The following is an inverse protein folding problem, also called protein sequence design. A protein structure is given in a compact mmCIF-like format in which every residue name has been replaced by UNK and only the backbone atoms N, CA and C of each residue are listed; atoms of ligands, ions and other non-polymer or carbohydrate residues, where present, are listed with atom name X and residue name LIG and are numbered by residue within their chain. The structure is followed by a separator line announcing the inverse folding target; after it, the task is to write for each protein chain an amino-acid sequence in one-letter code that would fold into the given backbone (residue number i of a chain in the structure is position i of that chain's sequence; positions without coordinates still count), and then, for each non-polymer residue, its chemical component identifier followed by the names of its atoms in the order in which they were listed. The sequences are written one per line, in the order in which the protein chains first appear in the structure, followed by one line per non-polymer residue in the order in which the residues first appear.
data_IF_318165426479
#
_entry.id   IF_318165426479
#
_cell.length_a   1.000
_cell.length_b   1.000
_cell.length_c   1.000
_cell.angle_alpha   90.00
_cell.angle_beta   90.00
_cell.angle_gamma   90.00
#
_symmetry.space_group_name_H-M   'P 1'
#
loop_
_entity.id
_entity.type
_entity.pdbx_description
1 polymer ?
#
# COMPACT_ATOMS: atom_id res chain seq x y z
N UNK A 1 4.15 39.08 -42.23
CA UNK A 1 4.27 37.90 -41.47
C UNK A 1 4.30 38.53 -39.77
N UNK A 2 3.44 38.45 -39.35
CA UNK A 2 3.06 39.00 -37.97
C UNK A 2 2.81 37.88 -37.27
N UNK A 3 3.77 38.27 -36.04
CA UNK A 3 4.33 37.21 -35.04
C UNK A 3 3.06 37.64 -34.11
N UNK A 4 2.21 37.04 -33.25
CA UNK A 4 1.29 37.14 -32.10
C UNK A 4 2.09 36.80 -30.85
N UNK A 5 1.92 37.84 -30.21
CA UNK A 5 2.28 37.51 -28.60
C UNK A 5 1.92 36.51 -27.96
N UNK A 6 2.78 35.79 -27.33
CA UNK A 6 2.38 34.58 -26.56
C UNK A 6 1.73 35.17 -24.82
N UNK A 7 0.62 35.30 -24.89
CA UNK A 7 0.08 35.50 -23.63
C UNK A 7 0.04 34.24 -22.26
N UNK A 8 0.80 34.56 -21.40
CA UNK A 8 1.02 33.56 -20.34
C UNK A 8 -0.01 33.26 -19.55
N UNK A 9 -1.87 33.57 -19.77
CA UNK A 9 -2.90 33.79 -18.95
C UNK A 9 -4.18 32.71 -19.49
N UNK A 10 -3.74 32.57 -20.61
CA UNK A 10 -4.54 30.80 -20.78
C UNK A 10 -4.18 29.73 -20.38
N UNK A 11 -2.34 29.62 -19.89
CA UNK A 11 -2.41 28.41 -19.50
C UNK A 11 -2.62 28.52 -17.67
N UNK A 12 -2.77 29.49 -17.36
CA UNK A 12 -3.11 29.03 -16.27
C UNK A 12 -4.63 28.67 -15.70
N UNK A 13 -5.47 29.34 -17.00
CA UNK A 13 -7.02 29.06 -16.76
C UNK A 13 -7.24 27.49 -17.41
N UNK A 14 -6.47 26.70 -18.27
CA UNK A 14 -6.77 25.52 -18.60
C UNK A 14 -6.23 24.42 -17.57
N UNK A 15 -5.23 24.54 -16.50
CA UNK A 15 -4.85 23.95 -15.66
C UNK A 15 -5.99 23.91 -14.98
N UNK A 16 -6.38 25.40 -14.11
CA UNK A 16 -7.38 25.03 -12.70
C UNK A 16 -8.50 24.37 -13.70
N UNK A 17 -8.74 24.38 -14.33
CA UNK A 17 -9.92 23.59 -14.97
C UNK A 17 -9.90 22.17 -14.99
N UNK A 18 -8.60 21.91 -15.22
CA UNK A 18 -8.48 20.23 -15.32
C UNK A 18 -8.49 19.83 -13.71
N UNK A 19 -8.16 20.38 -12.85
CA UNK A 19 -7.70 20.42 -11.63
C UNK A 19 -8.89 19.66 -10.84
N UNK A 20 -9.65 21.31 -11.36
CA UNK A 20 -11.05 20.92 -10.66
C UNK A 20 -11.98 19.77 -11.30
N UNK A 21 -11.66 19.37 -12.48
CA UNK A 21 -12.63 18.15 -13.08
C UNK A 21 -12.35 16.63 -12.51
N UNK A 22 -10.66 16.64 -12.48
CA UNK A 22 -10.02 15.75 -11.53
C UNK A 22 -10.11 15.20 -10.32
N UNK A 23 -10.18 16.50 -9.27
CA UNK A 23 -10.91 16.65 -8.35
C UNK A 23 -12.32 16.28 -8.03
N UNK A 24 -12.97 16.69 -8.33
CA UNK A 24 -14.44 16.54 -8.82
C UNK A 24 -14.73 14.90 -9.11
N UNK A 25 -14.09 14.25 -10.32
CA UNK A 25 -13.61 13.35 -10.67
C UNK A 25 -13.44 11.76 -9.51
N UNK A 26 -12.33 12.61 -8.41
CA UNK A 26 -11.80 12.04 -7.66
C UNK A 26 -12.80 11.86 -6.16
N UNK A 27 -13.65 12.65 -6.03
CA UNK A 27 -14.60 12.97 -5.23
C UNK A 27 -15.64 11.92 -5.60
N UNK A 28 -16.25 12.05 -6.72
CA UNK A 28 -17.45 11.17 -6.97
C UNK A 28 -17.15 9.39 -6.97
N UNK A 29 -15.96 9.24 -6.73
CA UNK A 29 -15.94 7.80 -6.46
C UNK A 29 -15.44 7.79 -5.00
N UNK A 30 -15.09 8.40 -4.42
CA UNK A 30 -14.68 7.88 -2.67
C UNK A 30 -15.80 8.54 -2.09
N UNK A 31 -16.99 8.84 -3.04
CA UNK A 31 -18.54 8.78 -1.87
C UNK A 31 -19.68 7.87 -2.63
N UNK A 32 -18.81 6.60 -2.70
CA UNK A 32 -20.07 4.98 -2.44
C UNK A 32 -20.49 4.91 -1.45
N UNK A 33 -20.88 5.52 -0.93
CA UNK A 33 -21.78 5.02 0.65
C UNK A 33 -21.41 3.92 1.40
N UNK A 34 -20.97 5.26 2.84
CA UNK A 34 -20.89 4.02 3.74
C UNK A 34 -22.83 4.05 4.06
N UNK A 35 -23.22 3.04 3.57
CA UNK A 35 -24.45 2.29 4.17
C UNK A 35 -23.83 1.55 5.59
N UNK A 36 -24.07 2.27 6.70
CA UNK A 36 -23.92 1.69 8.08
C UNK A 36 -23.92 -0.12 8.31
N UNK A 37 -22.64 -0.92 7.77
CA UNK A 37 -22.98 -2.35 8.05
C UNK A 37 -22.94 -3.06 9.30
N UNK A 38 -23.98 -2.62 9.95
CA UNK A 38 -24.15 -2.99 10.57
C UNK A 38 -24.98 -4.29 11.26
N UNK A 39 -24.22 -5.42 11.12
CA UNK A 39 -24.52 -6.43 11.18
C UNK A 39 -23.91 -7.54 10.07
N UNK A 40 -24.58 -8.82 10.50
CA UNK A 40 -23.38 -9.83 9.41
C UNK A 40 -23.49 -10.03 8.42
N UNK A 41 -24.04 -9.23 7.37
CA UNK A 41 -24.06 -8.69 5.99
C UNK A 41 -23.08 -9.73 4.86
N UNK A 42 -22.22 -9.80 5.64
CA UNK A 42 -20.93 -10.84 4.75
C UNK A 42 -21.50 -11.98 4.51
N UNK A 43 -22.65 -12.56 5.59
CA UNK A 43 -22.33 -14.10 5.69
C UNK A 43 -23.98 -14.57 4.33
N UNK A 44 -24.79 -13.20 4.30
CA UNK A 44 -25.65 -13.59 3.38
C UNK A 44 -25.77 -12.62 1.62
N UNK A 45 -24.38 -13.39 1.38
CA UNK A 45 -23.80 -13.13 -0.07
C UNK A 45 -24.28 -14.32 -0.63
N UNK A 46 -24.49 -14.57 -1.82
CA UNK A 46 -24.71 -15.84 -3.02
C UNK A 46 -23.52 -16.57 -2.90
N UNK A 47 -23.31 -17.86 -2.83
CA UNK A 47 -21.70 -18.23 -2.90
C UNK A 47 -21.98 -18.72 -4.30
N UNK A 48 -20.40 -18.82 -4.30
CA UNK A 48 -19.98 -19.22 -6.16
C UNK A 48 -19.79 -20.84 -5.50
N UNK A 49 -20.41 -21.38 -5.51
CA UNK A 49 -20.53 -22.93 -5.49
C UNK A 49 -19.61 -23.87 -6.26
N UNK A 50 -18.87 -23.57 -7.16
CA UNK A 50 -18.46 -24.23 -8.45
C UNK A 50 -16.76 -24.03 -7.89
N UNK A 51 -16.40 -23.21 -7.35
CA UNK A 51 -14.74 -23.19 -6.93
C UNK A 51 -14.39 -24.02 -5.60
N UNK A 52 -15.18 -24.08 -4.51
CA UNK A 52 -15.14 -24.84 -3.73
C UNK A 52 -14.75 -26.45 -3.67
N UNK A 53 -16.12 -26.63 -4.02
CA UNK A 53 -15.74 -28.49 -4.91
C UNK A 53 -14.68 -28.73 -5.83
N UNK A 54 -14.64 -28.18 -6.49
CA UNK A 54 -13.25 -28.71 -7.01
C UNK A 54 -11.56 -28.66 -6.71
N UNK A 55 -11.13 -27.75 -5.26
CA UNK A 55 -10.20 -27.77 -4.30
C UNK A 55 -10.42 -28.57 -3.19
N UNK A 56 -11.82 -29.51 -2.65
CA UNK A 56 -11.79 -30.31 -2.13
C UNK A 56 -11.68 -31.70 -2.80
N UNK A 57 -12.24 -31.97 -3.58
CA UNK A 57 -11.90 -32.82 -4.18
C UNK A 57 -10.42 -33.31 -4.32
N UNK A 58 -9.56 -32.52 -4.92
CA UNK A 58 -8.43 -32.78 -5.20
C UNK A 58 -7.55 -33.44 -4.18
N UNK A 59 -8.30 -32.84 -2.71
CA UNK A 59 -7.45 -33.17 -1.61
C UNK A 59 -7.24 -34.54 -0.85
N UNK A 60 -8.56 -35.15 -1.36
CA UNK A 60 -8.87 -36.21 -0.41
C UNK A 60 -8.51 -37.58 -1.22
N UNK A 61 -7.70 -38.13 -2.39
CA UNK A 61 -8.01 -38.93 -2.64
C UNK A 61 -6.71 -39.72 -2.53
N UNK A 62 -7.40 -40.92 -1.51
CA UNK A 62 -6.42 -41.75 -0.70
C UNK A 62 -7.12 -42.94 -1.20
N UNK A 63 -6.09 -43.99 -1.31
CA UNK A 63 -6.67 -45.33 -1.98
C UNK A 63 -7.41 -45.97 -0.50
N UNK A 64 -8.51 -46.71 -0.78
CA UNK A 64 -8.97 -47.87 -0.36
C UNK A 64 -8.40 -48.81 -0.21
N UNK A 65 -7.92 -49.37 1.21
CA UNK A 65 -7.11 -50.98 1.27
C UNK A 65 -8.41 -51.61 2.08
N UNK A 66 -8.66 -52.72 1.53
CA UNK A 66 -9.58 -53.41 1.44
C UNK A 66 -9.75 -54.38 3.07
N UNK A 67 -10.07 -53.65 3.67
CA UNK A 67 -9.85 -54.99 5.01
C UNK A 67 -11.12 -56.34 4.96
N UNK A 68 -11.72 -56.68 4.19
CA UNK A 68 -12.56 -57.69 4.30
C UNK A 68 -11.70 -58.83 4.11
N UNK A 69 -10.67 -58.76 3.46
CA UNK A 69 -9.92 -60.40 2.63
C UNK A 69 -9.20 -61.29 4.15
N UNK A 70 -8.77 -60.10 5.53
CA UNK A 70 -7.87 -61.12 6.55
C UNK A 70 -8.75 -61.40 8.05
N UNK A 71 -10.48 -61.48 7.97
CA UNK A 71 -11.30 -62.13 8.29
C UNK A 71 -11.76 -63.89 8.56
N UNK A 72 -11.68 -63.95 7.56
CA UNK A 72 -11.67 -65.55 7.07
C UNK A 72 -10.98 -66.64 7.92
N UNK A 73 -9.59 -66.43 8.11
CA UNK A 73 -8.32 -67.37 8.68
C UNK A 73 -8.59 -67.35 10.05
N UNK A 74 -9.16 -67.83 10.44
CA UNK A 74 -9.32 -67.97 12.43
C UNK A 74 -9.81 -69.59 12.52
N UNK A 75 -8.90 -70.16 13.38
CA UNK A 75 -8.94 -71.58 13.90
C UNK A 75 -9.97 -71.20 14.98
N UNK A 76 -11.16 -72.42 15.75
CA UNK A 76 -11.74 -72.83 16.62
C UNK A 76 -11.57 -72.35 17.53
N UNK A 77 -12.10 -72.07 18.65
CA UNK A 77 -11.62 -70.80 19.65
C UNK A 77 -11.88 -71.71 21.23
N UNK A 78 -10.67 -71.80 21.95
CA UNK A 78 -10.57 -72.85 23.00
C UNK A 78 -11.66 -71.87 24.69
N UNK A 79 -12.07 -72.21 25.62
CA UNK A 79 -12.60 -71.68 26.57
C UNK A 79 -12.08 -70.35 27.25
N UNK A 80 -11.03 -70.15 26.97
CA UNK A 80 -10.11 -69.67 27.50
C UNK A 80 -10.05 -68.43 26.45
N UNK A 81 -10.51 -68.56 25.38
CA UNK A 81 -10.22 -67.17 23.98
C UNK A 81 -12.07 -66.59 24.52
N UNK A 82 -13.40 -67.72 24.82
CA UNK A 82 -14.49 -67.04 24.94
C UNK A 82 -14.38 -66.45 25.68
N UNK A 83 -13.64 -66.42 27.30
CA UNK A 83 -13.68 -65.28 28.20
C UNK A 83 -13.27 -63.64 28.02
N UNK A 84 -11.54 -63.90 26.73
CA UNK A 84 -11.40 -62.89 26.04
C UNK A 84 -11.98 -62.44 25.36
N UNK A 85 -13.14 -63.43 24.48
CA UNK A 85 -14.20 -62.35 23.63
C UNK A 85 -15.58 -61.91 24.27
N UNK A 86 -15.66 -62.38 25.75
CA UNK A 86 -16.91 -61.52 26.49
C UNK A 86 -16.21 -60.05 27.09
N UNK A 87 -14.91 -59.89 26.78
CA UNK A 87 -14.45 -59.00 27.87
C UNK A 87 -14.06 -57.59 26.70
N UNK A 88 -13.45 -58.36 25.31
CA UNK A 88 -13.37 -58.06 23.95
C UNK A 88 -14.72 -56.99 23.63
N UNK A 89 -15.78 -58.15 23.31
CA UNK A 89 -16.89 -57.54 23.35
C UNK A 89 -17.66 -56.68 24.36
N UNK A 90 -17.41 -56.82 25.46
CA UNK A 90 -17.59 -55.70 26.36
C UNK A 90 -16.95 -54.01 25.66
N UNK A 91 -15.66 -54.78 25.84
CA UNK A 91 -14.81 -53.07 25.46
C UNK A 91 -15.21 -52.53 24.34
N UNK A 92 -15.47 -53.56 23.10
CA UNK A 92 -16.34 -52.90 21.86
C UNK A 92 -17.36 -52.31 22.08
N UNK A 93 -18.45 -52.69 22.56
CA UNK A 93 -19.94 -52.14 23.53
C UNK A 93 -18.91 -50.67 23.97
N UNK A 94 -18.10 -50.51 24.48
CA UNK A 94 -18.28 -49.26 25.24
C UNK A 94 -17.12 -48.17 24.21
N UNK A 95 -16.67 -48.89 23.38
CA UNK A 95 -15.67 -48.42 22.31
C UNK A 95 -16.92 -47.59 21.63
N UNK A 96 -18.17 -48.61 21.12
CA UNK A 96 -18.96 -48.24 20.31
C UNK A 96 -19.93 -47.12 20.74
N UNK A 97 -20.09 -47.41 21.85
CA UNK A 97 -20.98 -46.37 22.67
C UNK A 97 -19.82 -44.79 23.24
N UNK A 98 -18.58 -44.89 22.89
CA UNK A 98 -17.73 -43.74 23.04
C UNK A 98 -18.18 -42.96 21.33
N UNK A 99 -17.58 -43.51 20.66
CA UNK A 99 -18.01 -43.39 18.94
C UNK A 99 -19.30 -42.64 19.04
N UNK A 100 -20.27 -43.00 18.92
CA UNK A 100 -21.45 -42.99 18.57
C UNK A 100 -21.74 -41.80 19.38
N UNK A 101 -21.35 -41.30 20.86
CA UNK A 101 -21.36 -39.96 21.70
C UNK A 101 -20.41 -38.62 20.82
N UNK A 102 -19.67 -39.76 20.87
CA UNK A 102 -18.77 -38.82 20.25
C UNK A 102 -18.58 -38.43 19.07
N UNK A 103 -19.43 -38.99 18.03
CA UNK A 103 -19.93 -38.53 17.28
C UNK A 103 -20.61 -37.52 16.95
N UNK A 104 -21.88 -37.31 18.29
CA UNK A 104 -22.99 -36.38 18.39
C UNK A 104 -21.90 -35.04 18.67
N UNK A 105 -20.90 -35.05 19.70
CA UNK A 105 -19.99 -33.97 20.62
C UNK A 105 -18.67 -33.46 19.56
N UNK A 106 -18.57 -34.36 18.56
CA UNK A 106 -17.19 -33.79 17.60
C UNK A 106 -18.05 -33.69 15.90
N UNK A 107 -19.18 -34.15 15.82
CA UNK A 107 -19.91 -34.18 14.21
C UNK A 107 -19.88 -32.56 14.22
N UNK A 108 -20.17 -32.92 12.45
CA UNK A 108 -20.04 -31.48 12.13
C UNK A 108 -21.39 -30.69 11.89
N UNK A 109 -22.31 -31.37 12.66
CA UNK A 109 -23.25 -30.42 13.36
C UNK A 109 -23.31 -29.78 14.11
N UNK A 110 -22.34 -30.00 15.36
CA UNK A 110 -21.86 -29.62 16.63
C UNK A 110 -20.71 -28.45 16.08
N UNK A 111 -20.53 -29.13 15.29
CA UNK A 111 -19.23 -27.56 14.94
C UNK A 111 -19.95 -26.38 14.12
N UNK A 112 -20.57 -26.78 13.76
CA UNK A 112 -21.92 -26.05 12.57
C UNK A 112 -22.32 -25.28 13.75
N UNK A 113 -22.86 -26.10 14.74
CA UNK A 113 -23.88 -24.98 15.87
C UNK A 113 -22.53 -24.17 16.80
N UNK A 114 -21.97 -24.66 17.09
CA UNK A 114 -20.85 -24.05 17.83
C UNK A 114 -20.40 -22.47 16.87
N UNK A 115 -20.29 -22.93 16.05
CA UNK A 115 -19.79 -21.50 15.01
C UNK A 115 -20.25 -20.41 14.78
N UNK A 116 -21.80 -20.65 14.59
CA UNK A 116 -22.68 -19.94 14.19
C UNK A 116 -23.30 -19.27 16.15
N UNK A 117 -23.31 -19.77 16.89
CA UNK A 117 -23.25 -19.40 18.20
C UNK A 117 -22.39 -18.40 18.91
N UNK A 118 -21.06 -18.42 18.00
CA UNK A 118 -19.82 -17.68 18.19
C UNK A 118 -20.37 -16.55 17.27
N UNK A 119 -20.32 -16.77 16.39
CA UNK A 119 -20.93 -15.66 14.72
C UNK A 119 -21.63 -14.77 15.92
N UNK A 120 -23.05 -15.05 16.92
CA UNK A 120 -23.84 -14.72 16.69
C UNK A 120 -23.67 -13.96 18.44
N UNK A 121 -22.49 -14.49 19.28
CA UNK A 121 -21.95 -14.12 20.33
C UNK A 121 -20.93 -13.07 20.06
N UNK A 122 -20.41 -13.02 18.87
CA UNK A 122 -19.18 -12.78 18.53
C UNK A 122 -18.22 -12.82 19.18
N UNK A 123 -17.90 -14.03 19.42
CA UNK A 123 -17.10 -14.49 20.00
C UNK A 123 -16.18 -15.27 18.70
N UNK A 124 -15.30 -13.91 18.33
CA UNK A 124 -14.19 -14.16 17.20
C UNK A 124 -13.17 -15.52 17.27
N UNK A 125 -12.88 -15.21 18.71
CA UNK A 125 -11.71 -16.64 18.44
C UNK A 125 -12.10 -18.01 18.70
N UNK A 126 -13.13 -17.95 19.30
CA UNK A 126 -14.10 -19.36 18.75
C UNK A 126 -14.15 -19.21 17.15
N UNK A 127 -15.28 -18.65 16.47
CA UNK A 127 -14.64 -18.24 15.19
C UNK A 127 -13.67 -18.60 14.31
N UNK A 128 -12.60 -17.99 14.89
CA UNK A 128 -10.76 -18.22 13.80
C UNK A 128 -10.77 -19.72 14.33
N UNK A 129 -11.01 -20.33 15.15
CA UNK A 129 -10.55 -21.63 15.90
C UNK A 129 -11.39 -22.98 15.17
N UNK A 130 -12.46 -22.40 14.37
CA UNK A 130 -13.21 -23.00 13.69
C UNK A 130 -13.05 -23.03 12.13
N UNK A 131 -11.98 -22.03 11.54
CA UNK A 131 -12.12 -22.12 10.54
C UNK A 131 -11.00 -23.11 9.77
N UNK A 132 -11.38 -23.49 8.40
CA UNK A 132 -10.39 -23.64 7.34
C UNK A 132 -9.64 -22.92 7.02
N UNK A 133 -8.08 -22.04 7.55
CA UNK A 133 -7.61 -21.36 6.83
C UNK A 133 -6.26 -21.87 5.74
N UNK A 134 -6.43 -21.33 4.78
CA UNK A 134 -5.01 -21.43 3.91
C UNK A 134 -3.66 -20.78 4.53
N UNK A 135 -2.75 -21.63 4.09
CA UNK A 135 -1.79 -21.05 5.11
C UNK A 135 -1.36 -18.98 4.19
N UNK A 136 -1.05 -18.10 5.38
CA UNK A 136 -0.91 -16.93 5.05
C UNK A 136 -0.22 -16.11 5.55
N UNK A 137 0.51 -15.26 5.54
CA UNK A 137 0.95 -14.29 6.51
C UNK A 137 0.12 -13.20 7.04
N UNK A 138 -0.95 -13.08 6.60
CA UNK A 138 -1.98 -12.25 6.97
C UNK A 138 -3.15 -12.58 7.06
N UNK A 139 -3.80 -14.34 7.27
CA UNK A 139 -4.22 -14.59 8.02
C UNK A 139 -4.46 -15.33 9.30
N UNK A 140 -3.64 -14.59 10.18
CA UNK A 140 -3.43 -14.91 11.49
C UNK A 140 -4.72 -14.43 12.77
N UNK A 141 -4.31 -15.26 13.52
CA UNK A 141 -5.75 -14.80 14.65
C UNK A 141 -5.60 -13.06 14.77
N UNK A 142 -4.98 -12.55 15.25
CA UNK A 142 -5.05 -11.03 15.09
C UNK A 142 -5.28 -10.29 14.10
N UNK A 143 -4.83 -10.40 12.90
CA UNK A 143 -5.67 -9.96 11.70
C UNK A 143 -7.20 -10.12 11.86
N UNK A 144 -7.76 -11.57 11.77
CA UNK A 144 -8.56 -11.70 12.20
C UNK A 144 -9.84 -11.24 12.67
N UNK A 145 -9.41 -10.78 13.82
CA UNK A 145 -9.43 -10.15 15.36
C UNK A 145 -9.73 -8.35 15.00
N UNK A 146 -8.91 -8.40 14.05
CA UNK A 146 -8.55 -6.68 13.60
C UNK A 146 -9.63 -6.41 12.70
N UNK A 147 -10.09 -7.24 11.43
CA UNK A 147 -11.32 -7.07 11.19
C UNK A 147 -12.49 -7.24 11.44
N UNK A 148 -12.78 -8.00 12.66
CA UNK A 148 -14.19 -8.75 13.01
C UNK A 148 -14.40 -7.11 14.49
N UNK A 149 -13.30 -6.89 15.44
CA UNK A 149 -13.48 -6.14 16.14
C UNK A 149 -14.93 -4.78 16.56
N UNK A 150 -15.51 -4.69 15.49
CA UNK A 150 -16.38 -3.34 15.30
C UNK A 150 -17.49 -4.57 15.27
N UNK A 151 -17.76 -5.56 14.91
CA UNK A 151 -18.80 -6.70 14.86
C UNK A 151 -19.31 -6.66 16.30
N UNK A 152 -20.36 -6.97 16.75
CA UNK A 152 -21.68 -6.55 17.57
C UNK A 152 -22.39 -7.79 18.03
N UNK A 153 -22.09 -8.36 19.32
CA UNK A 153 -23.31 -9.47 19.33
C UNK A 153 -24.80 -9.63 19.00
N UNK A 154 -25.20 -10.40 18.62
CA UNK A 154 -26.76 -10.09 18.39
C UNK A 154 -27.57 -11.13 19.19
N UNK A 155 -28.48 -10.31 19.79
CA UNK A 155 -29.30 -11.74 20.88
C UNK A 155 -30.19 -11.97 19.90
N UNK A 156 -30.06 -13.05 19.60
CA UNK A 156 -30.60 -14.41 18.54
C UNK A 156 -32.09 -15.02 19.55
N UNK A 157 -33.28 -15.55 18.94
CA UNK A 157 -34.35 -16.13 19.12
C UNK A 157 -34.18 -17.64 18.39
N UNK A 158 -34.83 -18.38 18.61
CA UNK A 158 -35.40 -19.42 17.56
C UNK A 158 -33.66 -19.82 16.38
N UNK A 159 -33.03 -20.19 17.08
CA UNK A 159 -31.94 -20.61 16.30
C UNK A 159 -31.94 -22.32 15.76
N UNK A 160 -32.35 -22.54 14.25
CA UNK A 160 -32.50 -23.88 13.72
C UNK A 160 -31.39 -23.87 12.95
N UNK A 161 -30.55 -25.16 12.83
CA UNK A 161 -29.87 -25.88 12.23
C UNK A 161 -30.21 -26.73 10.85
N UNK A 162 -30.36 -27.13 10.18
CA UNK A 162 -30.53 -27.96 9.12
C UNK A 162 -29.58 -28.55 8.54
N UNK A 163 -29.30 -29.38 7.93
CA UNK A 163 -28.49 -30.22 6.82
C UNK A 163 -29.13 -30.75 5.24
N UNK A 164 -28.21 -29.85 4.42
CA UNK A 164 -28.59 -29.27 3.59
C UNK A 164 -28.10 -30.78 2.41
N UNK A 165 -28.83 -31.62 1.93
CA UNK A 165 -28.07 -32.51 0.96
C UNK A 165 -27.95 -31.80 -0.07
N UNK A 166 -26.38 -31.32 0.00
CA UNK A 166 -26.06 -30.61 -1.58
C UNK A 166 -25.16 -31.64 -2.14
N UNK A 167 -24.54 -32.81 -1.32
CA UNK A 167 -22.93 -32.93 -1.97
C UNK A 167 -23.61 -34.56 -1.71
N UNK A 168 -24.11 -35.14 -2.77
CA UNK A 168 -24.31 -36.83 -3.41
C UNK A 168 -22.92 -37.65 -3.63
N UNK A 169 -22.72 -39.09 -3.14
CA UNK A 169 -21.71 -39.83 -3.42
C UNK A 169 -20.70 -39.71 -2.13
N UNK A 170 -19.33 -39.78 -2.57
CA UNK A 170 -18.18 -39.75 -2.25
C UNK A 170 -17.83 -38.11 -1.46
N UNK A 171 -18.21 -37.35 -2.06
CA UNK A 171 -17.67 -35.78 -1.62
C UNK A 171 -18.63 -35.77 -0.74
N UNK A 172 -20.03 -36.09 0.03
CA UNK A 172 -20.66 -36.39 1.29
C UNK A 172 -19.55 -36.64 2.75
N UNK A 173 -18.55 -37.32 2.28
CA UNK A 173 -18.07 -38.09 3.87
C UNK A 173 -17.06 -36.99 3.91
N UNK A 174 -16.46 -35.89 2.83
CA UNK A 174 -15.92 -34.74 3.29
C UNK A 174 -16.33 -33.22 3.30
N UNK A 175 -17.65 -33.21 2.53
CA UNK A 175 -18.24 -31.88 2.95
C UNK A 175 -19.85 -32.14 3.41
N UNK A 176 -19.48 -30.48 4.00
CA UNK A 176 -20.82 -30.98 4.88
C UNK A 176 -21.38 -29.38 4.56
N UNK A 177 -23.01 -29.15 3.96
CA UNK A 177 -24.16 -27.93 3.95
C UNK A 177 -24.73 -27.90 5.21
N UNK A 178 -25.01 -26.56 5.83
CA UNK A 178 -25.94 -26.39 6.79
C UNK A 178 -26.25 -24.89 6.42
N UNK A 179 -27.78 -25.04 6.62
CA UNK A 179 -28.65 -23.82 6.85
C UNK A 179 -28.85 -23.62 8.02
N UNK A 180 -28.62 -22.33 8.64
CA UNK A 180 -28.61 -21.76 10.44
C UNK A 180 -29.55 -20.36 9.86
N UNK A 181 -31.21 -21.11 10.32
CA UNK A 181 -32.20 -20.15 10.79
C UNK A 181 -32.29 -19.29 11.76
N UNK A 182 -32.33 -18.22 11.89
CA UNK A 182 -32.13 -17.16 13.44
C UNK A 182 -33.26 -15.96 13.16
N UNK A 183 -34.06 -15.35 14.51
CA UNK A 183 -34.49 -14.02 13.97
C UNK A 183 -34.07 -13.74 15.44
N UNK A 184 -32.96 -11.88 14.80
CA UNK A 184 -32.99 -11.56 16.06
C UNK A 184 -34.09 -10.99 17.03
N UNK A 185 -33.32 -10.62 18.60
CA UNK A 185 -34.81 -10.09 19.50
C UNK A 185 -34.89 -8.28 18.27
N UNK A 186 -36.06 -8.36 18.86
CA UNK A 186 -37.07 -7.41 18.33
C UNK A 186 -37.33 -7.06 16.91
N UNK A 187 -37.11 -8.01 16.19
CA UNK A 187 -37.04 -8.17 14.56
C UNK A 187 -37.59 -9.48 14.52
N UNK A 188 -38.87 -9.47 13.52
CA UNK A 188 -40.06 -10.49 13.01
C UNK A 188 -39.05 -11.55 11.83
N UNK A 189 -37.94 -10.77 11.31
CA UNK A 189 -37.30 -11.44 9.81
C UNK A 189 -36.93 -12.52 10.75
N UNK A 190 -36.83 -13.45 9.82
CA UNK A 190 -36.08 -14.65 9.90
C UNK A 190 -34.70 -14.38 9.02
N UNK A 191 -33.70 -14.87 9.21
CA UNK A 191 -32.21 -14.75 8.87
C UNK A 191 -31.77 -16.02 8.40
N UNK A 192 -30.88 -15.93 7.35
CA UNK A 192 -30.34 -17.46 7.32
C UNK A 192 -28.48 -16.73 6.89
N UNK A 193 -28.21 -18.41 7.60
CA UNK A 193 -26.82 -18.44 7.32
C UNK A 193 -26.20 -19.45 6.86
N UNK A 194 -25.60 -19.34 5.57
CA UNK A 194 -25.17 -20.91 4.91
C UNK A 194 -23.69 -21.43 5.44
N UNK A 195 -23.49 -22.56 5.54
CA UNK A 195 -22.30 -22.93 6.06
C UNK A 195 -21.83 -23.92 5.12
N UNK A 196 -20.52 -24.16 5.04
CA UNK A 196 -20.14 -25.40 4.20
C UNK A 196 -19.10 -25.80 5.02
N UNK A 197 -19.10 -26.93 5.70
CA UNK A 197 -17.94 -27.48 6.73
C UNK A 197 -17.11 -28.87 5.63
N UNK A 198 -15.90 -28.76 6.31
CA UNK A 198 -14.92 -29.62 5.64
C UNK A 198 -14.49 -30.69 6.58
N UNK A 199 -14.14 -31.89 6.36
CA UNK A 199 -13.23 -32.70 7.08
C UNK A 199 -12.06 -32.67 6.86
N UNK A 200 -11.31 -32.27 8.19
CA UNK A 200 -9.82 -32.34 8.35
C UNK A 200 -9.27 -34.12 8.42
N UNK A 201 -7.95 -33.61 8.09
CA UNK A 201 -6.57 -34.70 8.45
C UNK A 201 -6.68 -35.46 9.76
N UNK A 202 -6.59 -34.04 10.24
CA UNK A 202 -6.50 -34.02 11.80
C UNK A 202 -7.49 -34.99 12.78
N UNK A 203 -7.18 -35.58 13.63
CA UNK A 203 -8.11 -36.32 14.75
C UNK A 203 -8.52 -35.23 15.85
N UNK A 204 -9.51 -35.14 16.29
CA UNK A 204 -10.01 -35.01 17.82
C UNK A 204 -9.97 -36.50 18.62
N UNK A 205 -9.40 -36.52 19.47
CA UNK A 205 -9.23 -37.84 21.21
C UNK A 205 -8.97 -38.31 20.30
N UNK A 206 -7.98 -38.92 19.12
CA UNK A 206 -7.40 -39.75 18.62
C UNK A 206 -8.65 -40.68 17.67
N UNK A 207 -9.59 -40.23 17.50
CA UNK A 207 -10.85 -41.33 16.70
C UNK A 207 -11.34 -40.16 16.04
N UNK A 208 -11.70 -39.18 16.88
CA UNK A 208 -12.93 -38.37 15.85
C UNK A 208 -12.48 -37.63 14.54
N UNK A 209 -12.71 -37.33 13.53
CA UNK A 209 -12.44 -36.31 12.52
C UNK A 209 -12.39 -34.96 13.11
N UNK A 210 -11.40 -33.44 13.00
CA UNK A 210 -11.74 -32.70 13.20
C UNK A 210 -12.72 -31.96 11.36
N UNK A 211 -13.62 -31.31 12.34
CA UNK A 211 -14.18 -30.52 10.95
C UNK A 211 -13.87 -29.12 11.44
N UNK A 212 -14.04 -28.24 10.17
CA UNK A 212 -13.84 -26.88 9.98
C UNK A 212 -15.00 -26.34 9.04
N UNK A 213 -15.32 -24.93 9.50
CA UNK A 213 -15.90 -23.98 8.41
C UNK A 213 -15.02 -23.09 7.53
N UNK A 214 -15.77 -23.74 6.58
CA UNK A 214 -14.61 -22.89 4.89
C UNK A 214 -15.33 -21.31 4.84
N UNK A 215 -14.14 -20.88 5.26
CA UNK A 215 -14.35 -19.42 5.18
C UNK A 215 -14.82 -18.63 3.67
N UNK A 216 -15.94 -18.94 3.59
CA UNK A 216 -16.64 -18.63 1.70
C UNK A 216 -16.99 -16.99 2.45
N UNK A 217 -16.98 -16.12 1.94
CA UNK A 217 -16.98 -14.45 1.66
C UNK A 217 -15.88 -13.98 3.15
N UNK A 218 -15.26 -14.65 3.90
CA UNK A 218 -14.68 -13.74 4.58
C UNK A 218 -13.24 -13.51 4.04
N UNK A 219 -12.81 -14.26 3.29
CA UNK A 219 -11.03 -14.66 3.00
C UNK A 219 -11.09 -13.73 1.12
N UNK A 220 -10.38 -13.19 1.04
CA UNK A 220 -10.18 -12.21 -0.47
C UNK A 220 -8.69 -13.30 -1.09
N UNK A 221 -8.56 -13.96 -2.03
CA UNK A 221 -7.77 -14.17 -2.40
C UNK A 221 -7.14 -13.97 -3.66
N UNK A 222 -5.35 -13.90 -3.85
CA UNK A 222 -4.97 -13.07 -5.30
C UNK A 222 -5.09 -11.38 -4.74
N UNK A 223 -5.74 -10.95 -3.54
CA UNK A 223 -5.86 -9.60 -3.63
C UNK A 223 -4.44 -8.57 -4.03
N UNK A 224 -4.35 -7.73 -4.85
CA UNK A 224 -3.29 -7.56 -5.83
C UNK A 224 -3.04 -5.71 -4.86
N UNK A 225 -2.45 -5.44 -4.47
CA UNK A 225 -1.38 -4.01 -4.58
C UNK A 225 -0.45 -3.58 -4.70
N UNK A 226 -0.87 -2.38 -5.81
CA UNK A 226 0.22 -1.74 -6.63
C UNK A 226 1.17 -0.75 -5.72
N UNK A 227 2.05 -0.77 -5.92
CA UNK A 227 2.76 0.33 -5.22
C UNK A 227 3.57 1.04 -6.26
N UNK A 228 3.73 2.18 -6.32
CA UNK A 228 5.33 3.14 -6.81
C UNK A 228 6.60 2.06 -6.77
N UNK A 229 7.57 1.92 -8.05
CA UNK A 229 8.98 0.89 -7.43
C UNK A 229 9.57 1.60 -6.74
N UNK A 230 10.05 0.38 -5.65
CA UNK A 230 10.78 0.99 -4.38
C UNK A 230 10.12 1.17 -3.12
N UNK A 231 8.55 1.44 -3.21
CA UNK A 231 8.16 1.76 -1.83
C UNK A 231 8.56 0.44 -1.01
N UNK A 232 8.30 0.61 0.38
CA UNK A 232 7.64 -0.43 1.32
C UNK A 232 6.65 -0.22 1.74
N UNK A 233 6.08 -1.59 1.54
CA UNK A 233 4.73 -1.77 2.04
C UNK A 233 4.19 -2.76 3.22
N UNK A 234 3.70 -2.44 4.01
CA UNK A 234 2.59 -2.85 4.78
C UNK A 234 1.49 -3.11 5.03
N UNK A 235 0.32 -4.08 5.21
CA UNK A 235 -0.62 -4.41 5.80
C UNK A 235 -0.82 -4.49 7.25
N UNK A 236 -1.65 -3.94 7.95
CA UNK A 236 -1.99 -4.19 9.06
C UNK A 236 -0.50 -4.22 10.29
N UNK A 237 0.51 -3.98 9.92
CA UNK A 237 1.52 -3.82 10.25
C UNK A 237 2.78 -5.23 10.10
N UNK A 238 1.91 -5.81 8.76
CA UNK A 238 2.79 -6.76 8.22
C UNK A 238 3.62 -6.64 6.64
N UNK A 239 5.24 -6.40 6.89
CA UNK A 239 5.75 -6.39 6.21
C UNK A 239 5.10 -7.46 4.60
N UNK A 240 5.17 -6.41 3.59
CA UNK A 240 4.80 -7.34 2.42
C UNK A 240 5.98 -7.22 1.28
N UNK A 241 5.93 -8.64 0.57
CA UNK A 241 7.43 -8.79 -0.36
C UNK A 241 6.57 -8.85 -1.93
N UNK A 242 6.82 -7.93 -2.78
CA UNK A 242 6.88 -8.03 -3.90
C UNK A 242 6.92 -9.05 -4.66
N UNK A 243 5.81 -9.23 -5.94
CA UNK A 243 5.96 -10.34 -6.25
C UNK A 243 7.19 -10.79 -7.86
N UNK A 244 7.83 -11.44 -8.02
CA UNK A 244 9.00 -11.52 -8.87
C UNK A 244 7.91 -11.93 -10.60
N UNK A 245 7.56 -10.91 -11.10
CA UNK A 245 6.55 -10.75 -12.07
C UNK A 245 7.71 -10.54 -13.52
N UNK A 246 8.02 -11.85 -14.39
CA UNK A 246 9.22 -10.33 -15.29
C UNK A 246 8.46 -9.91 -16.61
N UNK A 247 6.95 -10.16 -16.57
CA UNK A 247 6.19 -10.03 -17.55
C UNK A 247 5.48 -8.87 -17.48
N UNK A 248 5.66 -7.75 -16.40
CA UNK A 248 4.90 -6.72 -15.74
C UNK A 248 6.19 -5.67 -15.42
N UNK A 249 6.98 -5.43 -16.22
CA UNK A 249 8.15 -4.71 -16.05
C UNK A 249 7.87 -3.40 -17.04
N UNK A 250 6.50 -3.82 -17.23
CA UNK A 250 5.69 -2.00 -17.68
C UNK A 250 5.65 -1.29 -16.57
N UNK A 251 6.06 -0.08 -16.48
CA UNK A 251 5.74 0.97 -15.94
C UNK A 251 6.50 1.57 -14.20
N UNK A 252 7.29 1.09 -13.82
CA UNK A 252 7.64 1.67 -12.13
C UNK A 252 6.84 1.30 -11.44
N UNK A 253 5.97 0.41 -11.06
CA UNK A 253 5.04 -0.27 -9.82
C UNK A 253 5.63 -1.52 -9.61
N UNK A 254 5.96 -1.65 -8.31
CA UNK A 254 5.96 -3.01 -7.88
C UNK A 254 4.25 -3.53 -7.06
N UNK A 255 4.28 -5.15 -7.03
CA UNK A 255 3.12 -5.77 -7.57
C UNK A 255 3.06 -6.79 -6.14
N UNK A 256 2.22 -6.48 -5.28
CA UNK A 256 2.03 -7.65 -3.56
C UNK A 256 0.88 -8.00 -4.23
N UNK A 257 0.80 -9.61 -4.31
CA UNK A 257 -0.22 -10.02 -4.25
C UNK A 257 -0.81 -10.92 -2.90
N UNK A 258 -1.91 -10.94 -2.12
CA UNK A 258 -2.00 -12.08 -0.55
C UNK A 258 -3.22 -12.33 -0.80
N UNK A 259 -3.26 -13.02 0.15
CA UNK A 259 -4.40 -13.43 0.44
C UNK A 259 -4.77 -12.90 1.48
N UNK A 260 -5.85 -12.06 2.20
CA UNK A 260 -6.48 -11.57 3.21
C UNK A 260 -7.48 -11.87 4.17
N UNK A 261 -8.51 -11.47 4.70
CA UNK A 261 -9.42 -11.43 5.28
C UNK A 261 -10.13 -10.18 4.85
N UNK A 262 -11.49 -10.21 4.14
CA UNK A 262 -12.54 -9.15 3.78
C UNK A 262 -12.85 -8.74 5.34
N UNK A 263 -12.81 -7.35 5.25
CA UNK A 263 -13.37 -6.06 5.94
C UNK A 263 -12.56 -4.72 5.99
N UNK A 264 -12.17 -4.29 7.63
CA UNK A 264 -11.22 -2.72 7.34
C UNK A 264 -9.86 -3.13 7.58
N UNK A 265 -9.16 -2.39 6.63
CA UNK A 265 -7.50 -3.20 6.77
C UNK A 265 -6.77 -1.57 6.91
N UNK A 266 -5.40 -1.28 7.15
CA UNK A 266 -4.75 -0.32 7.00
C UNK A 266 -3.15 -0.61 6.39
N UNK A 267 -3.54 -0.37 4.90
CA UNK A 267 -1.75 -0.21 4.19
C UNK A 267 -0.95 0.76 4.61
N UNK A 268 0.04 0.34 4.74
CA UNK A 268 1.25 1.62 5.51
C UNK A 268 2.19 1.47 3.90
N UNK A 269 2.31 3.22 3.73
CA UNK A 269 3.64 2.90 2.87
C UNK A 269 4.76 3.64 2.91
N UNK A 270 5.79 2.93 2.55
CA UNK A 270 6.98 4.31 3.30
C UNK A 270 7.94 4.44 1.64
N UNK A 271 8.62 4.91 1.67
CA UNK A 271 9.85 5.23 0.77
C UNK A 271 10.94 5.89 1.47
N UNK A 272 12.36 5.70 0.36
CA UNK A 272 13.68 6.87 0.71
C UNK A 272 13.09 8.32 0.63
N UNK A 273 13.12 9.48 1.29
CA UNK A 273 13.13 10.60 0.71
C UNK A 273 11.11 11.11 0.72
N UNK A 274 10.38 10.26 1.40
CA UNK A 274 8.94 10.51 1.56
C UNK A 274 8.54 10.52 2.98
N UNK A 275 7.83 10.72 3.08
CA UNK A 275 6.48 10.56 4.46
C UNK A 275 5.95 9.21 4.18
N UNK A 276 6.11 8.60 5.40
CA UNK A 276 5.65 7.19 5.43
C UNK A 276 3.88 7.87 6.12
N UNK A 277 2.98 7.04 5.15
CA UNK A 277 1.70 7.61 4.97
C UNK A 277 0.77 6.32 5.22
N UNK A 278 -0.51 6.13 5.82
CA UNK A 278 -1.57 5.31 6.11
C UNK A 278 -2.96 5.78 5.43
N UNK A 279 -3.07 4.35 4.75
CA UNK A 279 -4.23 4.41 3.43
C UNK A 279 -5.40 2.99 4.73
N UNK A 280 -6.33 3.59 5.32
CA UNK A 280 -7.19 2.59 5.40
C UNK A 280 -8.27 2.73 4.33
N UNK A 281 -8.21 1.32 4.29
CA UNK A 281 -9.27 0.54 3.31
C UNK A 281 -9.87 -0.61 3.43
N UNK A 282 -11.22 -0.78 2.47
CA UNK A 282 -12.21 -1.97 3.27
C UNK A 282 -11.80 -2.85 2.03
N UNK A 283 -11.89 -4.30 2.14
CA UNK A 283 -11.48 -4.77 1.30
C UNK A 283 -12.34 -5.97 0.87
N UNK A 284 -13.03 -6.34 0.07
CA UNK A 284 -14.37 -6.67 0.24
C UNK A 284 -13.95 -8.04 -1.32
N UNK A 285 -14.86 -9.34 -1.26
CA UNK A 285 -14.85 -10.04 -2.27
C UNK A 285 -15.04 -9.65 -3.77
N UNK A 286 -15.32 -8.48 -4.11
CA UNK A 286 -15.69 -7.82 -5.19
C UNK A 286 -14.92 -6.69 -5.64
N UNK A 287 -13.81 -6.42 -4.64
CA UNK A 287 -12.70 -5.58 -5.05
C UNK A 287 -11.22 -6.42 -5.26
N UNK A 288 -10.64 -6.58 -6.02
CA UNK A 288 -9.62 -7.10 -6.59
C UNK A 288 -7.85 -6.45 -6.11
N UNK A 289 -7.97 -5.38 -6.49
CA UNK A 289 -6.71 -4.66 -6.12
C UNK A 289 -6.98 -3.21 -5.23
N UNK A 290 -6.06 -2.66 -4.89
CA UNK A 290 -5.91 -1.60 -4.17
C UNK A 290 -4.31 -0.37 -4.89
N UNK A 291 -4.38 0.32 -5.81
CA UNK A 291 -3.14 1.19 -5.66
C UNK A 291 -2.63 2.04 -4.56
N UNK A 292 -1.83 2.06 -4.27
CA UNK A 292 -1.10 2.94 -3.21
C UNK A 292 -1.14 4.29 -3.85
N UNK A 293 -1.16 5.25 -3.54
CA UNK A 293 -1.03 6.78 -4.08
C UNK A 293 0.37 6.93 -4.09
N UNK A 294 1.02 8.08 -4.54
CA UNK A 294 2.44 8.61 -4.30
C UNK A 294 2.39 9.23 -3.40
N UNK A 295 3.36 9.14 -2.22
CA UNK A 295 3.98 9.48 -0.87
C UNK A 295 4.19 10.81 -0.92
N UNK A 296 3.83 11.77 -0.22
CA UNK A 296 4.52 12.93 -0.37
C UNK A 296 6.07 13.01 0.36
N UNK A 297 6.70 14.03 -0.46
CA UNK A 297 8.13 14.51 0.08
C UNK A 297 8.21 14.55 1.17
N UNK A 298 9.02 13.82 2.03
CA UNK A 298 9.32 13.84 3.71
C UNK A 298 9.46 15.76 3.82
N UNK A 299 9.42 16.04 5.23
CA UNK A 299 10.21 17.24 5.30
C UNK A 299 11.51 17.31 5.24
N UNK A 300 12.29 16.70 5.80
CA UNK A 300 13.63 16.19 6.31
C UNK A 300 13.83 16.65 4.89
N UNK A 301 13.70 16.05 3.64
CA UNK A 301 13.89 15.87 2.36
C UNK A 301 13.68 17.35 1.85
N UNK A 302 12.85 18.18 2.00
CA UNK A 302 12.82 19.75 1.45
C UNK A 302 13.75 20.27 2.33
N UNK A 303 13.77 20.01 3.37
CA UNK A 303 15.15 20.59 4.41
C UNK A 303 16.49 20.47 3.64
N UNK A 304 16.51 19.09 3.31
CA UNK A 304 17.95 19.11 2.80
C UNK A 304 17.60 19.76 1.15
N UNK A 305 16.77 19.87 0.30
CA UNK A 305 16.91 20.73 -0.08
C UNK A 305 17.26 21.81 -0.28
N UNK A 306 16.69 22.86 0.32
CA UNK A 306 16.56 23.70 1.13
C UNK A 306 17.97 24.81 1.53
N UNK A 307 18.66 23.79 2.35
CA UNK A 307 19.97 23.64 2.86
C UNK A 307 20.89 23.65 1.08
N UNK A 308 21.16 22.87 0.26
CA UNK A 308 21.66 22.41 -0.89
C UNK A 308 21.36 24.09 -1.86
N UNK A 309 20.00 24.49 -1.68
CA UNK A 309 19.91 25.97 -2.17
C UNK A 309 20.65 27.19 -1.80
N UNK A 310 20.42 27.14 -0.20
CA UNK A 310 21.22 28.27 0.91
C UNK A 310 22.80 27.97 0.34
N UNK A 311 23.56 26.72 0.09
CA UNK A 311 24.89 26.48 -0.57
C UNK A 311 25.19 27.46 -1.71
N UNK A 312 24.26 26.30 -2.52
CA UNK A 312 24.61 26.59 -3.87
C UNK A 312 24.66 28.34 -4.46
N UNK A 313 23.70 28.73 -3.78
CA UNK A 313 23.40 30.52 -4.11
C UNK A 313 24.58 31.38 -3.37
N UNK A 314 25.21 30.83 -2.44
CA UNK A 314 26.08 31.58 -2.57
C UNK A 314 27.48 31.20 -2.60
N UNK A 315 27.64 29.96 -3.05
CA UNK A 315 28.72 29.53 -3.76
C UNK A 315 29.06 30.04 -5.29
N UNK A 316 27.63 30.32 -6.12
CA UNK A 316 27.71 30.45 -7.25
C UNK A 316 27.52 31.70 -7.86
N UNK A 317 27.25 32.28 -6.67
CA UNK A 317 27.18 34.20 -6.89
C UNK A 317 28.46 34.57 -6.30
N UNK A 318 29.27 33.94 -5.80
CA UNK A 318 30.74 34.26 -4.80
C UNK A 318 31.88 33.92 -6.21
N UNK A 319 31.76 32.65 -7.01
CA UNK A 319 32.45 32.38 -8.39
C UNK A 319 31.98 33.38 -8.83
N UNK A 320 30.94 33.61 -9.47
CA UNK A 320 30.80 34.61 -10.61
C UNK A 320 31.32 36.08 -10.56
N UNK A 321 31.28 36.31 -9.18
CA UNK A 321 31.87 37.50 -8.63
C UNK A 321 33.81 37.51 -8.83
N UNK A 322 34.02 36.48 -8.78
CA UNK A 322 35.03 36.40 -8.69
C UNK A 322 35.92 35.77 -9.83
N UNK A 323 35.14 36.49 -10.98
CA UNK A 323 35.11 35.67 -12.43
C UNK A 323 36.07 34.26 -12.42
N UNK A 324 35.97 33.14 -11.61
CA UNK A 324 36.45 31.93 -11.65
C UNK A 324 36.21 31.17 -12.54
N UNK A 325 35.11 31.01 -13.43
CA UNK A 325 34.41 30.31 -14.45
C UNK A 325 34.39 28.90 -13.23
N UNK A 326 33.24 28.28 -13.68
CA UNK A 326 32.05 27.21 -13.28
C UNK A 326 33.20 26.35 -12.51
N UNK A 327 33.37 26.07 -11.36
CA UNK A 327 34.61 25.05 -10.64
C UNK A 327 34.19 23.89 -10.38
N UNK A 328 34.67 22.74 -9.79
CA UNK A 328 33.81 21.36 -9.80
C UNK A 328 33.19 21.46 -8.67
N UNK A 329 33.11 22.19 -7.48
CA UNK A 329 32.41 22.45 -7.12
C UNK A 329 30.98 22.75 -7.38
N UNK A 330 31.04 23.79 -7.97
CA UNK A 330 29.75 24.66 -8.60
C UNK A 330 28.95 23.59 -9.22
N UNK A 331 29.50 22.40 -9.90
CA UNK A 331 28.89 21.34 -10.88
C UNK A 331 28.42 19.98 -9.54
N UNK A 332 29.00 19.95 -8.23
CA UNK A 332 28.86 18.78 -7.57
C UNK A 332 27.23 19.29 -7.17
N UNK A 333 26.54 19.94 -7.18
CA UNK A 333 25.43 20.82 -7.05
C UNK A 333 24.20 19.90 -7.98
N UNK A 334 24.94 19.91 -9.31
CA UNK A 334 23.88 19.55 -10.75
C UNK A 334 24.15 18.25 -10.67
N UNK A 335 22.84 17.38 -10.95
CA UNK A 335 22.91 15.84 -11.75
C UNK A 335 23.44 15.87 -13.00
N UNK A 336 24.84 16.59 -12.92
CA UNK A 336 25.93 15.97 -13.89
C UNK A 336 26.33 14.65 -14.62
N UNK A 337 26.19 13.48 -12.95
CA UNK A 337 26.73 12.28 -12.87
C UNK A 337 25.56 11.47 -13.13
N UNK A 338 24.25 11.89 -13.48
CA UNK A 338 23.12 11.27 -13.28
C UNK A 338 23.28 9.65 -14.14
N UNK A 339 22.87 8.80 -13.72
CA UNK A 339 22.82 7.45 -14.41
C UNK A 339 22.34 7.32 -16.22
N UNK A 340 21.24 8.21 -16.39
CA UNK A 340 20.62 8.34 -17.39
C UNK A 340 21.55 9.80 -18.10
N UNK A 341 22.36 9.33 -19.40
CA UNK A 341 22.78 10.11 -19.94
C UNK A 341 22.74 11.38 -20.62
N UNK A 342 21.22 11.17 -20.92
CA UNK A 342 20.40 12.40 -21.48
C UNK A 342 20.30 13.10 -20.64
N UNK A 343 19.56 13.26 -19.10
CA UNK A 343 19.18 13.83 -18.00
C UNK A 343 20.45 14.36 -17.54
N UNK A 344 21.61 13.78 -17.19
CA UNK A 344 22.96 14.33 -16.99
C UNK A 344 23.63 15.39 -17.65
N UNK A 345 23.42 15.49 -19.43
CA UNK A 345 23.57 15.73 -20.59
C UNK A 345 22.90 17.53 -20.69
N UNK A 346 21.66 17.65 -20.66
CA UNK A 346 20.36 18.16 -19.86
C UNK A 346 21.36 18.93 -18.70
N UNK A 347 20.91 18.39 -17.79
CA UNK A 347 21.37 19.20 -16.56
C UNK A 347 22.76 20.17 -16.36
N UNK A 348 23.90 19.30 -16.93
CA UNK A 348 24.86 20.22 -17.77
C UNK A 348 24.93 21.31 -18.42
N UNK A 349 23.86 21.03 -19.27
CA UNK A 349 23.80 22.37 -20.36
C UNK A 349 22.99 23.57 -19.62
N UNK A 350 22.13 22.64 -18.38
CA UNK A 350 21.50 24.13 -17.70
C UNK A 350 22.63 25.01 -16.62
N UNK A 351 23.16 24.04 -16.18
CA UNK A 351 24.34 24.33 -15.32
C UNK A 351 25.20 25.72 -15.78
N UNK A 352 25.55 25.06 -17.37
CA UNK A 352 26.66 26.31 -18.03
C UNK A 352 25.80 27.72 -18.10
N UNK A 353 24.86 27.54 -18.71
CA UNK A 353 23.47 28.09 -19.14
C UNK A 353 23.61 29.01 -17.91
N UNK A 354 23.13 29.13 -16.86
CA UNK A 354 22.51 29.41 -15.45
C UNK A 354 24.03 30.21 -15.21
N UNK A 355 25.22 29.72 -15.43
CA UNK A 355 26.80 30.03 -15.02
C UNK A 355 26.71 31.51 -15.56
N UNK A 356 26.65 31.16 -17.13
CA UNK A 356 27.17 32.43 -18.46
C UNK A 356 25.89 33.51 -18.08
N UNK A 357 24.72 32.66 -17.70
CA UNK A 357 23.77 34.13 -17.25
C UNK A 357 24.06 35.33 -16.59
N UNK A 358 24.49 34.68 -15.17
CA UNK A 358 24.98 35.28 -14.44
C UNK A 358 26.05 36.28 -14.52
N UNK A 359 27.16 35.81 -15.48
CA UNK A 359 28.26 36.76 -15.80
C UNK A 359 27.95 37.76 -16.56
N UNK A 360 26.95 37.42 -17.33
CA UNK A 360 26.52 38.93 -18.44
C UNK A 360 25.83 39.89 -17.45
N UNK A 361 24.61 39.27 -16.53
CA UNK A 361 24.31 40.20 -15.29
C UNK A 361 25.02 41.12 -14.50
N UNK A 362 26.22 40.71 -14.11
CA UNK A 362 27.32 41.33 -13.47
C UNK A 362 28.20 42.31 -14.49
N UNK A 363 28.16 41.63 -15.46
CA UNK A 363 28.90 42.14 -16.03
C UNK A 363 28.03 43.49 -16.77
N UNK A 364 26.71 44.22 -16.24
CA UNK A 364 26.24 44.96 -16.44
C UNK A 364 26.60 46.20 -15.63
N UNK A 365 26.79 47.30 -16.13
CA UNK A 365 27.28 48.17 -15.21
C UNK A 365 26.76 49.49 -15.10
N UNK A 366 25.57 49.60 -15.18
CA UNK A 366 24.50 50.68 -14.75
C UNK A 366 24.65 51.74 -14.86
N UNK A 367 25.34 52.29 -15.75
CA UNK A 367 25.89 53.52 -16.29
C UNK A 367 27.02 54.32 -15.96
N UNK A 368 27.70 52.98 -14.98
CA UNK A 368 29.17 53.47 -15.00
C UNK A 368 30.06 53.06 -15.60
N UNK A 369 31.11 53.35 -15.61
CA UNK A 369 32.46 52.66 -16.71
C UNK A 369 32.62 51.48 -15.73
N UNK A 370 32.82 51.27 -14.90
CA UNK A 370 33.21 49.83 -14.12
C UNK A 370 32.39 50.09 -12.40
N UNK A 371 32.03 48.45 -12.70
CA UNK A 371 31.34 48.13 -11.14
C UNK A 371 32.02 47.19 -10.47
N UNK A 372 32.70 47.17 -9.34
CA UNK A 372 33.01 46.30 -8.28
C UNK A 372 32.03 45.63 -7.26
N UNK A 373 31.66 45.00 -7.25
CA UNK A 373 31.15 43.97 -6.16
C UNK A 373 31.88 43.40 -4.79
N UNK A 374 31.17 44.36 -4.14
CA UNK A 374 32.18 44.13 -2.42
C UNK A 374 31.86 43.05 -1.57
N UNK A 375 30.58 43.06 -1.84
CA UNK A 375 29.83 42.08 -1.14
C UNK A 375 28.54 41.19 -1.68
N UNK A 376 28.26 40.31 -1.41
CA UNK A 376 26.81 39.63 -1.18
C UNK A 376 26.12 39.15 -0.35
N UNK A 377 25.00 39.18 0.35
CA UNK A 377 24.58 38.52 1.21
C UNK A 377 22.90 37.73 0.93
N UNK A 378 22.86 36.27 1.26
CA UNK A 378 21.30 36.05 1.27
C UNK A 378 20.56 35.87 2.26
N UNK A 379 19.32 36.20 3.05
CA UNK A 379 18.53 35.76 3.82
C UNK A 379 17.06 35.32 3.88
N UNK A 380 16.43 35.28 4.99
CA UNK A 380 15.17 34.74 5.04
C UNK A 380 14.64 33.87 3.86
N UNK A 381 15.01 32.95 3.83
CA UNK A 381 14.97 31.75 2.94
C UNK A 381 13.16 31.08 3.17
N UNK A 382 12.48 31.07 2.17
CA UNK A 382 11.47 30.26 2.42
C UNK A 382 11.03 29.35 1.25
N UNK A 383 10.64 27.82 1.13
CA UNK A 383 10.97 27.25 -0.17
C UNK A 383 9.59 26.13 0.42
N UNK A 384 8.74 25.86 -0.96
CA UNK A 384 7.75 24.85 -0.78
C UNK A 384 7.99 24.08 -2.08
N UNK A 385 7.24 23.12 -2.35
CA UNK A 385 7.33 22.05 -3.32
C UNK A 385 6.19 22.53 -3.69
N UNK A 386 6.34 22.99 -5.00
CA UNK A 386 5.40 23.12 -5.92
C UNK A 386 4.74 22.19 -6.86
N UNK A 387 5.35 21.36 -7.16
CA UNK A 387 5.07 20.38 -8.23
C UNK A 387 5.95 19.53 -8.20
N UNK A 388 5.72 17.86 -8.32
CA UNK A 388 6.58 16.36 -8.18
C UNK A 388 5.67 15.99 -9.95
N UNK A 389 6.84 15.64 -10.56
CA UNK A 389 6.84 14.65 -11.90
C UNK A 389 7.69 13.59 -11.76
N UNK A 390 7.10 12.37 -12.81
CA UNK A 390 8.31 11.59 -13.16
C UNK A 390 8.21 11.86 -15.17
N UNK A 391 9.50 11.83 -15.38
CA UNK A 391 9.84 11.42 -16.76
C UNK A 391 9.09 10.42 -17.35
N UNK A 392 9.49 9.72 -18.91
CA UNK A 392 9.32 8.77 -19.17
C UNK A 392 10.28 7.42 -19.02
N UNK A 393 11.59 8.11 -18.31
CA UNK A 393 12.69 7.21 -18.35
C UNK A 393 12.75 6.77 -16.31
N UNK A 394 11.32 7.17 -15.45
CA UNK A 394 11.49 7.13 -14.46
C UNK A 394 12.25 7.66 -13.54
N UNK A 395 13.04 9.01 -14.05
CA UNK A 395 13.42 9.78 -13.62
C UNK A 395 12.07 10.56 -12.54
N UNK A 396 12.45 10.80 -11.19
CA UNK A 396 11.41 12.14 -9.92
C UNK A 396 12.30 12.83 -10.13
N UNK A 397 11.71 14.37 -10.47
CA UNK A 397 11.74 15.17 -10.14
C UNK A 397 10.75 16.22 -9.54
N UNK A 398 11.54 16.95 -8.38
CA UNK A 398 10.82 18.10 -7.66
C UNK A 398 10.77 19.31 -8.03
N UNK A 399 9.97 20.29 -7.88
CA UNK A 399 10.05 21.69 -8.06
C UNK A 399 10.03 22.36 -6.86
N UNK A 400 10.98 22.99 -6.65
CA UNK A 400 11.08 23.73 -5.78
C UNK A 400 10.69 25.66 -5.62
N UNK A 401 9.56 25.88 -5.00
CA UNK A 401 9.96 27.45 -5.08
C UNK A 401 10.56 27.78 -4.28
N UNK A 402 11.62 29.16 -4.03
CA UNK A 402 12.19 29.59 -3.38
C UNK A 402 12.18 31.04 -3.10
N UNK A 403 11.75 31.49 -2.01
CA UNK A 403 11.46 33.11 -1.88
C UNK A 403 13.14 33.45 -1.05
N UNK A 404 13.45 34.16 -1.08
CA UNK A 404 14.87 34.61 -0.08
C UNK A 404 14.90 36.64 -0.42
N UNK A 405 15.66 36.89 0.93
CA UNK A 405 15.99 38.55 0.82
C UNK A 405 17.53 38.64 0.11
N UNK A 406 17.79 39.62 -0.41
CA UNK A 406 19.44 39.66 -0.79
C UNK A 406 19.96 41.27 -0.70
N UNK A 407 20.88 41.11 -0.03
CA UNK A 407 22.00 42.56 -0.37
C UNK A 407 23.41 42.37 -0.58
N UNK A 408 23.55 43.50 -1.40
CA UNK A 408 24.92 43.37 -2.16
C UNK A 408 25.21 44.77 -2.18
N UNK A 409 26.48 45.15 -2.15
CA UNK A 409 27.38 46.34 -2.08
C UNK A 409 28.53 46.35 -3.35
N UNK A 410 28.39 47.24 -3.69
CA UNK A 410 29.12 47.16 -5.05
C UNK A 410 30.19 48.86 -5.14
N UNK A 411 31.17 49.29 -5.38
CA UNK A 411 31.86 50.62 -5.96
C UNK A 411 31.86 50.71 -7.12
N UNK A 412 31.14 52.09 -7.96
CA UNK A 412 30.74 52.06 -9.26
C UNK A 412 31.63 53.62 -9.18
N UNK A 413 32.14 53.14 -10.56
CA UNK A 413 33.16 54.19 -10.98
C UNK A 413 32.76 54.95 -12.15
N UNK A 414 32.53 56.04 -11.88
CA UNK A 414 31.99 57.15 -13.36
C UNK A 414 33.69 58.12 -13.55
N UNK A 415 33.13 58.33 -14.86
CA UNK A 415 34.39 59.44 -15.79
C UNK A 415 33.42 60.60 -15.19
N UNK A 416 33.72 61.63 -14.75
CA UNK A 416 33.39 63.23 -15.21
C UNK A 416 34.18 63.70 -16.74
N UNK A 417 33.13 65.01 -16.66
CA UNK A 417 33.31 65.39 -17.99
C UNK A 417 34.94 65.79 -17.86
N UNK A 418 35.41 66.80 -17.18
CA UNK A 418 37.23 66.82 -16.74
C UNK A 418 37.81 65.35 -16.44
N UNK A 419 37.27 64.27 -16.93
CA UNK A 419 38.43 63.21 -16.94
C UNK A 419 39.02 62.56 -15.27
N UNK A 420 38.05 63.42 -14.42
CA UNK A 420 38.54 63.03 -13.04
C UNK A 420 37.68 61.72 -12.83
N UNK A 421 38.16 60.67 -12.40
CA UNK A 421 36.97 59.41 -12.28
C UNK A 421 36.96 59.51 -10.56
N UNK A 422 35.65 59.21 -10.20
CA UNK A 422 34.49 59.23 -9.58
C UNK A 422 34.58 57.84 -8.88
N UNK A 423 34.83 57.57 -7.35
CA UNK A 423 33.90 56.10 -7.03
C UNK A 423 33.36 56.31 -6.18
N UNK A 424 32.01 55.85 -6.59
CA UNK A 424 30.48 55.41 -5.04
C UNK A 424 30.20 54.01 -4.68
N UNK A 425 30.37 54.10 -3.32
CA UNK A 425 30.21 53.02 -3.11
C UNK A 425 28.66 52.90 -2.98
N UNK A 426 27.14 51.83 -2.87
CA UNK A 426 26.19 51.27 -2.95
C UNK A 426 26.14 50.44 -2.52
N UNK A 427 24.81 50.43 -2.04
CA UNK A 427 24.66 49.09 -0.99
C UNK A 427 22.64 49.00 -1.89
N UNK A 428 22.75 47.66 -2.40
CA UNK A 428 20.96 47.23 -2.54
C UNK A 428 20.27 46.24 -1.72
N UNK A 429 19.57 45.99 -1.87
CA UNK A 429 18.81 44.94 -0.88
C UNK A 429 17.08 45.13 -1.48
N UNK A 430 16.83 43.82 -1.61
CA UNK A 430 14.94 43.61 -2.21
C UNK A 430 15.05 42.03 -1.51
N UNK A 431 13.92 41.70 -2.32
CA UNK A 431 13.50 39.78 -1.96
C UNK A 431 13.24 39.27 -3.74
N UNK A 432 13.31 38.36 -3.39
CA UNK A 432 12.79 37.65 -5.16
C UNK A 432 12.87 36.31 -4.82
N UNK A 433 12.29 35.45 -6.20
CA UNK A 433 11.94 34.45 -6.00
C UNK A 433 12.90 33.65 -6.92
N UNK A 434 12.69 32.14 -6.53
CA UNK A 434 13.65 31.59 -7.34
C UNK A 434 12.83 29.94 -7.87
N UNK A 435 12.51 29.69 -8.81
CA UNK A 435 12.17 27.80 -9.04
C UNK A 435 13.67 26.93 -9.62
N UNK A 436 13.65 25.75 -9.24
CA UNK A 436 14.26 24.68 -8.93
C UNK A 436 13.84 23.66 -9.19
N UNK A 437 14.48 22.76 -10.01
CA UNK A 437 13.97 21.30 -10.14
C UNK A 437 15.42 20.43 -9.55
N UNK A 438 14.70 19.79 -8.59
CA UNK A 438 15.79 18.28 -8.30
C UNK A 438 15.42 17.21 -8.58
N UNK A 439 16.57 16.25 -9.30
CA UNK A 439 16.33 15.14 -9.43
C UNK A 439 17.25 14.25 -8.35
N UNK A 440 17.15 12.75 -8.07
CA UNK A 440 18.08 12.23 -7.32
C UNK A 440 18.61 11.70 -8.31
N UNK A 441 19.86 11.48 -7.57
CA UNK A 441 21.21 11.25 -8.59
C UNK A 441 21.92 10.68 -7.31
N UNK A 442 22.12 8.77 -7.17
CA UNK A 442 22.98 8.47 -6.42
C UNK A 442 22.39 8.39 -4.82
N UNK A 443 21.20 8.28 -5.03
CA UNK A 443 20.23 8.52 -3.25
C UNK A 443 20.51 9.97 -2.53
N UNK A 444 21.14 10.90 -4.00
CA UNK A 444 21.09 12.25 -3.23
C UNK A 444 20.40 13.31 -4.20
N UNK A 445 19.84 14.19 -3.70
CA UNK A 445 18.64 15.10 -4.55
C UNK A 445 19.91 16.15 -5.66
N UNK A 446 19.89 16.27 -6.66
CA UNK A 446 20.94 17.35 -7.15
C UNK A 446 20.13 18.20 -8.33
N UNK A 447 20.66 19.64 -8.32
CA UNK A 447 19.63 20.34 -9.06
C UNK A 447 19.97 19.88 -10.39
N UNK A 448 18.84 19.93 -11.32
CA UNK A 448 18.29 19.38 -12.35
C UNK A 448 18.45 21.21 -13.26
N UNK A 449 17.45 21.97 -13.10
CA UNK A 449 17.77 23.02 -13.28
C UNK A 449 17.43 23.90 -12.15
N UNK A 450 17.68 24.87 -12.61
CA UNK A 450 17.74 26.19 -11.43
C UNK A 450 17.37 27.80 -12.77
N UNK A 451 15.97 28.43 -12.64
CA UNK A 451 15.71 29.88 -12.69
C UNK A 451 15.75 31.06 -12.03
N UNK A 452 17.77 31.81 -11.73
CA UNK A 452 17.78 32.73 -10.87
C UNK A 452 17.30 33.68 -11.49
N UNK A 453 16.60 34.79 -10.71
CA UNK A 453 16.17 36.24 -11.76
C UNK A 453 17.39 36.97 -11.22
N UNK A 454 18.05 37.94 -12.14
CA UNK A 454 19.30 38.99 -11.48
C UNK A 454 18.75 39.72 -10.40
N UNK A 455 19.80 39.92 -10.20
CA UNK A 455 19.44 40.79 -8.69
C UNK A 455 19.99 41.92 -8.57
N UNK A 456 20.33 41.94 -10.16
CA UNK A 456 21.31 43.33 -10.15
C UNK A 456 20.85 43.99 -11.70
#
# INVERSE_FOLDING_TARGET
MWELPRIPVLRKLWFTENKRKEEKEMEDHHYGQKENLTGPDIFDKPIDRTKSRRQAEQRFREPETDIREKLEQLPPLSKKTKRNIGIAGAVALVLTGVIWAGGSFFGPKKTAENYVEAVLQGDWKSVYENLELPQGKLLGKEQFLAVTHERKPVEVTNLKLEEQDGYGGSASRFLKEYTAEYSVNGDSSVRSMELTLSRQKEKKMLFFSKWCVIPEGLIVSNYTIKAPAGYKVEMDGTALTPEEQPELEESGYDVYAETVFAGDHVITASADSREQEEFPCYISTDESYYEVPKLSISKKTVEQMQETVRKFMGDVYGEVLNQSGPSEKYLDYWAVNNGNKETAAIARENADALYRKLEEDFAYTNGYESVQFTGMNFSNYYSEVTDEYSDEYGGSYVNLHVSYNYDYTYTGTSLSYDQQTTAEDRSESGSSDSYMTFIMEDGQWKIYSADLYSIY
#
